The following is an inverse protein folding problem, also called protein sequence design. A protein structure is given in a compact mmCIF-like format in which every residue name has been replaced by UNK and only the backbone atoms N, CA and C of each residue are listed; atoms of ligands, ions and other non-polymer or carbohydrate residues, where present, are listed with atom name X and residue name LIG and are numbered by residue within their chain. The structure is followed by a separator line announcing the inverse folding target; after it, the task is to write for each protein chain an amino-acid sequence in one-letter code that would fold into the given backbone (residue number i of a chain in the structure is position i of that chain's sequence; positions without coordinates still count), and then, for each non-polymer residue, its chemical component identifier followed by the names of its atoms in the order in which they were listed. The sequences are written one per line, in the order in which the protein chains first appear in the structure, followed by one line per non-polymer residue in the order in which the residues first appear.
data_IF_993294856434
#
_entry.id   IF_993294856434
#
_cell.length_a   1.000
_cell.length_b   1.000
_cell.length_c   1.000
_cell.angle_alpha   90.00
_cell.angle_beta   90.00
_cell.angle_gamma   90.00
#
_symmetry.space_group_name_H-M   'P 1'
#
loop_
_entity.id
_entity.type
_entity.pdbx_description
1 polymer ?
#
# COMPACT_ATOMS: atom_id res chain seq x y z
N UNK A 1 6.77 -10.88 9.14
CA UNK A 1 7.55 -9.41 9.52
C UNK A 1 6.40 -8.42 9.45
N UNK A 2 5.51 -8.28 10.37
CA UNK A 2 3.92 -8.08 10.55
C UNK A 2 3.77 -7.03 11.00
N UNK A 3 4.51 -5.73 11.51
CA UNK A 3 4.71 -4.74 11.76
C UNK A 3 5.24 -4.14 10.50
N UNK A 4 5.56 -4.26 9.59
CA UNK A 4 6.08 -3.67 8.56
C UNK A 4 4.80 -3.12 7.44
N UNK A 5 5.01 -1.76 6.85
CA UNK A 5 4.34 -0.97 6.03
C UNK A 5 4.41 -0.53 5.12
N UNK A 6 4.57 -1.09 3.53
CA UNK A 6 5.49 -0.62 2.70
C UNK A 6 4.13 0.18 1.75
N UNK A 7 4.43 1.21 1.37
CA UNK A 7 3.49 2.14 0.52
C UNK A 7 4.40 2.36 -0.65
N UNK A 8 3.47 2.60 -2.05
CA UNK A 8 3.99 2.68 -3.30
C UNK A 8 3.04 2.73 -4.44
N UNK A 9 3.08 2.66 -5.24
CA UNK A 9 2.66 3.31 -6.20
C UNK A 9 2.70 3.22 -7.87
N UNK A 10 3.96 1.95 -7.76
CA UNK A 10 4.66 1.85 -9.03
C UNK A 10 5.13 0.37 -9.29
N UNK A 11 4.86 -0.35 -10.18
CA UNK A 11 5.01 -2.14 -10.34
C UNK A 11 6.55 -2.33 -9.70
N UNK A 12 7.78 -1.15 -10.04
CA UNK A 12 9.01 -0.95 -9.17
C UNK A 12 9.25 -1.48 -7.39
N UNK A 13 7.82 -1.46 -6.68
CA UNK A 13 7.54 -1.06 -4.95
C UNK A 13 7.11 -2.47 -4.77
N UNK A 14 6.36 -3.48 -6.40
CA UNK A 14 5.57 -4.82 -5.72
C UNK A 14 6.37 -5.30 -4.81
N UNK A 15 8.16 -5.80 -5.43
CA UNK A 15 8.90 -6.44 -3.96
C UNK A 15 9.10 -6.38 -2.50
N UNK A 16 8.85 -5.28 -2.90
CA UNK A 16 8.95 -4.36 -1.25
C UNK A 16 7.76 -4.68 -0.22
N UNK A 17 6.26 -4.34 -0.98
CA UNK A 17 5.03 -4.10 -0.86
C UNK A 17 4.76 -5.83 -0.54
N UNK A 18 5.65 -7.28 -1.08
CA UNK A 18 4.94 -8.14 -0.96
C UNK A 18 5.97 -8.96 0.28
N UNK A 19 7.05 -8.42 0.36
CA UNK A 19 7.56 -8.71 1.71
C UNK A 19 7.41 -7.89 2.98
N UNK A 20 6.72 -6.94 2.92
CA UNK A 20 5.89 -5.85 4.14
C UNK A 20 4.55 -6.81 4.61
N UNK A 21 4.47 -6.42 6.27
CA UNK A 21 3.00 -7.23 6.61
C UNK A 21 1.83 -6.69 5.96
N UNK A 22 1.80 -5.35 5.79
CA UNK A 22 0.81 -4.37 4.93
C UNK A 22 1.50 -3.82 3.81
N UNK A 23 0.89 -4.04 2.60
CA UNK A 23 1.36 -3.43 1.20
C UNK A 23 0.44 -1.94 1.08
N UNK A 24 0.27 -1.13 0.36
CA UNK A 24 -0.86 0.13 0.54
C UNK A 24 -0.14 0.51 -0.78
N UNK A 25 -1.09 0.52 -1.73
CA UNK A 25 -1.33 0.84 -3.60
C UNK A 25 -1.18 2.37 -3.10
N UNK A 26 -1.23 3.36 -3.31
CA UNK A 26 -1.29 4.87 -3.15
C UNK A 26 -1.04 5.40 -4.62
N UNK A 27 -2.85 5.83 -4.99
CA UNK A 27 -2.94 6.56 -6.31
C UNK A 27 -2.21 5.57 -7.58
N UNK A 28 -1.88 4.43 -6.88
CA UNK A 28 -1.26 3.49 -8.01
C UNK A 28 -2.32 2.58 -9.51
N UNK A 29 -0.96 2.29 -10.07
CA UNK A 29 -1.61 1.87 -11.46
C UNK A 29 -2.66 0.15 -10.80
N UNK A 30 -3.37 -0.39 -11.81
CA UNK A 30 -4.11 -1.61 -11.39
C UNK A 30 -3.52 -2.48 -11.27
N UNK A 31 -2.55 -2.83 -11.88
CA UNK A 31 -1.16 -3.91 -11.52
C UNK A 31 -0.40 -4.01 -10.29
N UNK A 32 -0.54 -2.69 -9.51
CA UNK A 32 -0.07 -2.83 -8.47
C UNK A 32 -1.16 -2.78 -7.18
N UNK A 33 -2.65 -2.27 -7.62
CA UNK A 33 -3.53 -2.33 -6.30
C UNK A 33 -3.71 -3.46 -6.65
N UNK A 34 -3.67 -4.89 -7.44
CA UNK A 34 -4.25 -5.81 -7.65
C UNK A 34 -2.97 -6.71 -6.92
N UNK A 35 -2.52 -6.35 -6.50
CA UNK A 35 -0.82 -6.73 -5.41
C UNK A 35 -1.01 -6.75 -4.58
N UNK A 36 -1.60 -5.50 -3.79
CA UNK A 36 -1.55 -4.54 -2.58
C UNK A 36 -2.52 -4.93 -1.95
N UNK A 37 -2.36 -5.46 -0.47
CA UNK A 37 -3.03 -5.29 0.84
C UNK A 37 -4.35 -4.43 0.57
N UNK A 38 -4.06 -3.06 0.31
CA UNK A 38 -5.19 -1.98 0.19
C UNK A 38 -4.81 -1.27 -0.55
N UNK A 39 -5.50 -0.17 -1.34
CA UNK A 39 -5.48 0.55 -1.99
C UNK A 39 -6.12 2.13 -1.68
N UNK A 40 -5.44 3.07 -1.82
CA UNK A 40 -6.20 4.97 -1.65
C UNK A 40 -5.89 5.01 -2.91
N UNK A 41 -7.20 5.34 -3.37
CA UNK A 41 -7.51 6.04 -5.00
C UNK A 41 -7.89 7.14 -4.76
N UNK A 42 -8.72 7.85 -3.55
CA UNK A 42 -9.09 8.83 -3.90
C UNK A 42 -8.78 9.71 -2.33
N UNK A 43 -8.02 9.44 -1.64
CA UNK A 43 -7.55 10.09 0.05
C UNK A 43 -6.27 10.66 -0.14
N UNK A 44 -5.82 11.35 0.42
CA UNK A 44 -4.33 11.68 0.25
C UNK A 44 -4.07 11.04 1.35
N UNK A 45 -2.32 10.71 1.36
CA UNK A 45 -1.32 10.22 2.23
C UNK A 45 -2.10 10.22 3.74
N UNK A 46 -2.57 11.14 3.94
CA UNK A 46 -2.71 11.15 5.38
C UNK A 46 -4.05 9.62 5.78
N UNK A 47 -4.91 9.40 4.46
CA UNK A 47 -5.88 8.29 4.55
C UNK A 47 -4.83 6.83 5.44
N UNK A 48 -3.79 6.86 5.14
CA UNK A 48 -2.77 5.98 5.52
C UNK A 48 -3.20 6.01 8.00
N UNK A 49 -3.22 7.03 8.14
CA UNK A 49 -3.53 7.23 9.55
C UNK A 49 -4.81 6.49 9.77
N UNK A 50 -5.91 6.32 8.82
CA UNK A 50 -7.06 6.05 9.45
C UNK A 50 -7.32 4.74 8.99
N UNK A 51 -6.45 3.84 8.15
CA UNK A 51 -6.17 2.65 7.97
C UNK A 51 -5.61 2.04 8.96
N UNK A 52 -4.92 2.19 9.76
CA UNK A 52 -4.20 1.78 11.38
C UNK A 52 -4.66 1.92 12.35
N UNK A 53 -4.89 2.89 12.57
CA UNK A 53 -5.49 3.68 13.86
C UNK A 53 -6.85 3.05 14.52
N UNK A 54 -6.88 1.38 14.47
CA UNK A 54 -7.67 1.12 15.36
C UNK A 54 -6.93 -0.12 16.14
#
# INVERSE_FOLDING_TARGET
QDQIIAVGDGANDLKMMAAAGAGVAYHAKPIVQEQASYALNHSGLDGLIHLFTT
#
